data_IF_457613393878
#
_entry.id   IF_457613393878
#
_cell.length_a   1.000
_cell.length_b   1.000
_cell.length_c   1.000
_cell.angle_alpha   90.00
_cell.angle_beta   90.00
_cell.angle_gamma   90.00
#
_symmetry.space_group_name_H-M   'P 1'
#
loop_
_entity.id
_entity.type
_entity.pdbx_description
1 polymer ?
#
# COMPACT_ATOMS: atom_id res chain seq x y z
N UNK A 1 15.19 -20.76 -10.00
CA UNK A 1 15.31 -19.15 -10.20
C UNK A 1 14.18 -18.65 -9.51
N UNK A 2 15.07 -17.55 -8.98
CA UNK A 2 14.14 -17.19 -8.18
C UNK A 2 13.30 -15.68 -8.95
N UNK A 3 11.95 -15.38 -9.07
CA UNK A 3 11.58 -14.50 -9.56
C UNK A 3 12.44 -13.04 -9.90
N UNK A 4 13.17 -12.45 -10.87
CA UNK A 4 14.15 -11.22 -10.88
C UNK A 4 12.97 -9.89 -10.65
N UNK A 5 12.91 -9.52 -9.35
CA UNK A 5 12.10 -8.36 -9.31
C UNK A 5 12.66 -7.18 -10.09
N UNK A 6 11.86 -6.79 -11.22
CA UNK A 6 11.80 -6.20 -11.79
C UNK A 6 11.98 -4.78 -10.72
N UNK A 7 13.21 -3.54 -11.08
CA UNK A 7 13.20 -2.49 -9.71
C UNK A 7 12.44 -1.21 -10.82
N UNK A 8 11.40 -1.16 -9.38
CA UNK A 8 10.16 -0.19 -9.90
C UNK A 8 11.35 1.31 -9.36
N UNK A 9 10.70 2.37 -10.38
CA UNK A 9 11.23 3.58 -9.94
C UNK A 9 10.25 4.06 -9.59
N UNK A 10 9.64 4.11 -8.14
CA UNK A 10 8.66 4.42 -7.29
C UNK A 10 9.42 5.81 -6.69
N UNK A 11 8.64 7.05 -7.17
CA UNK A 11 8.93 8.67 -6.18
C UNK A 11 9.01 8.23 -4.41
N UNK A 12 10.16 8.20 -3.80
CA UNK A 12 10.50 8.28 -2.59
C UNK A 12 8.51 8.40 -1.81
N UNK A 13 7.72 9.11 -1.77
CA UNK A 13 6.43 9.33 -1.11
C UNK A 13 5.74 7.91 -1.54
N UNK A 14 5.60 7.64 -2.16
CA UNK A 14 4.98 5.96 -2.73
C UNK A 14 5.51 4.82 -1.95
N UNK A 15 6.71 4.91 -1.87
CA UNK A 15 7.77 3.93 -1.33
C UNK A 15 7.45 4.19 0.27
N UNK A 16 7.60 5.07 0.74
CA UNK A 16 7.08 5.47 2.32
C UNK A 16 5.85 5.10 2.66
N UNK A 17 4.51 5.32 1.70
CA UNK A 17 3.30 4.57 1.75
C UNK A 17 3.36 3.46 1.90
N UNK A 18 3.92 2.91 0.76
CA UNK A 18 3.44 1.46 0.89
C UNK A 18 4.42 0.42 2.12
N UNK A 19 5.68 1.19 2.73
CA UNK A 19 5.85 0.58 3.64
C UNK A 19 4.74 0.64 5.03
N UNK A 20 4.20 1.89 4.99
CA UNK A 20 3.08 2.20 5.94
C UNK A 20 1.89 1.39 5.88
N UNK A 21 1.63 1.35 4.70
CA UNK A 21 0.56 0.17 4.13
C UNK A 21 0.79 -1.51 4.86
N UNK A 22 2.07 -1.64 4.92
CA UNK A 22 2.77 -3.36 4.47
C UNK A 22 2.81 -3.50 6.46
N UNK A 23 3.14 -2.45 7.42
CA UNK A 23 3.11 -2.49 8.56
C UNK A 23 1.87 -2.75 9.13
N UNK A 24 0.86 -1.76 8.66
CA UNK A 24 -0.47 -1.88 8.96
C UNK A 24 -1.74 -3.26 8.40
N UNK A 25 -1.04 -4.04 7.63
CA UNK A 25 -1.39 -5.22 7.25
C UNK A 25 -1.87 -6.54 8.66
N UNK A 26 -0.73 -6.38 9.22
CA UNK A 26 -0.57 -7.36 10.13
C UNK A 26 -1.97 -7.20 11.32
N UNK A 27 -1.72 -5.91 12.08
CA UNK A 27 -2.78 -5.58 13.05
C UNK A 27 -4.27 -5.27 12.55
N UNK A 28 -4.60 -5.42 11.23
CA UNK A 28 -5.90 -4.97 10.68
C UNK A 28 -6.38 -6.17 10.46
N UNK A 29 -5.72 -7.17 10.51
CA UNK A 29 -5.79 -8.80 10.12
C UNK A 29 -6.33 -10.14 11.20
N UNK A 30 -5.77 -9.78 12.31
CA UNK A 30 -5.59 -10.54 13.37
C UNK A 30 -7.02 -9.86 14.28
N UNK A 31 -8.03 -10.41 15.10
CA UNK A 31 -8.97 -9.71 16.36
C UNK A 31 -8.01 -9.39 17.61
N UNK A 32 -6.80 -9.85 17.98
CA UNK A 32 -6.41 -9.32 19.30
C UNK A 32 -5.76 -7.80 18.68
N UNK A 33 -5.22 -7.73 17.80
CA UNK A 33 -4.55 -6.42 17.48
C UNK A 33 -5.88 -6.21 16.47
N UNK A 34 -6.88 -6.03 16.34
CA UNK A 34 -8.13 -5.38 15.90
C UNK A 34 -8.39 -4.32 15.96
N UNK A 35 -8.86 -3.96 17.85
CA UNK A 35 -9.44 -3.25 18.06
C UNK A 35 -8.63 -2.14 18.88
N UNK A 36 -7.38 -2.23 18.56
CA UNK A 36 -6.32 -1.14 18.66
C UNK A 36 -6.11 -0.90 17.18
N UNK A 37 -6.22 -1.23 15.82
CA UNK A 37 -5.64 -0.53 14.34
C UNK A 37 -7.63 -0.07 14.73
N UNK A 38 -8.67 -0.97 15.18
CA UNK A 38 -9.97 0.92 15.02
C UNK A 38 -9.42 1.67 16.00
N UNK A 39 -9.15 1.72 16.39
CA UNK A 39 -8.84 3.36 17.55
C UNK A 39 -7.43 4.09 16.44
N UNK A 40 -6.65 3.47 16.05
CA UNK A 40 -5.37 4.05 14.94
C UNK A 40 -6.10 4.57 13.79
N UNK A 41 -6.53 3.72 12.89
CA UNK A 41 -7.02 4.28 11.53
C UNK A 41 -8.47 3.93 12.16
N UNK A 42 -8.85 5.49 12.48
CA UNK A 42 -10.26 6.04 12.38
C UNK A 42 -10.98 6.40 10.60
N UNK A 43 -11.89 6.23 10.63
CA UNK A 43 -12.61 5.82 8.74
C UNK A 43 -11.72 7.32 8.11
N UNK A 44 -11.74 8.63 8.53
CA UNK A 44 -10.89 9.78 8.08
C UNK A 44 -9.71 9.17 7.77
N UNK A 45 -8.44 8.56 8.28
CA UNK A 45 -7.15 8.16 8.10
C UNK A 45 -7.40 6.60 6.98
N UNK A 46 -8.97 5.76 6.92
CA UNK A 46 -8.69 4.73 6.40
C UNK A 46 -9.06 5.23 4.69
N UNK A 47 -10.27 6.23 4.50
CA UNK A 47 -10.05 7.04 3.62
C UNK A 47 -9.04 7.97 2.96
N UNK A 48 -8.27 8.43 3.69
CA UNK A 48 -6.81 8.83 3.12
C UNK A 48 -6.09 7.96 2.62
N UNK A 49 -5.98 6.58 2.99
CA UNK A 49 -5.19 5.55 2.73
C UNK A 49 -5.50 4.99 1.48
N UNK A 50 -6.93 4.61 1.47
CA UNK A 50 -7.90 4.42 -0.03
C UNK A 50 -7.78 5.61 -0.84
N UNK A 51 -7.54 6.95 -0.86
CA UNK A 51 -7.40 7.68 -1.58
C UNK A 51 -5.77 7.74 -2.31
N UNK A 52 -4.82 7.39 -1.24
CA UNK A 52 -3.52 7.32 -1.70
C UNK A 52 -2.96 5.84 -2.56
N UNK A 53 -3.96 4.49 -2.25
CA UNK A 53 -3.59 3.79 -3.15
C UNK A 53 -4.13 3.79 -3.92
N UNK A 54 -5.57 4.36 -4.61
CA UNK A 54 -6.24 4.81 -5.76
C UNK A 54 -4.68 5.83 -6.68
N UNK A 55 -4.34 6.15 -6.02
CA UNK A 55 -3.10 7.11 -6.93
C UNK A 55 -1.76 6.17 -7.21
N UNK A 56 -1.30 5.08 -6.56
CA UNK A 56 -0.36 4.35 -6.06
C UNK A 56 -1.15 3.11 -7.50
N UNK A 57 -2.03 3.04 -7.54
CA UNK A 57 -2.31 2.27 -8.92
C UNK A 57 -2.44 2.86 -9.78
N UNK A 58 -3.52 4.24 -10.14
CA UNK A 58 -3.04 4.67 -11.35
C UNK A 58 -1.41 4.95 -11.28
N UNK A 59 -0.39 5.54 -10.83
CA UNK A 59 0.93 5.69 -11.07
C UNK A 59 1.18 4.14 -11.67
N UNK A 60 1.08 3.37 -10.68
CA UNK A 60 1.23 1.86 -11.58
C UNK A 60 0.83 1.41 -13.16
N UNK A 61 -0.47 1.28 -13.06
CA UNK A 61 -0.48 1.27 -14.83
C UNK A 61 -0.20 2.00 -15.54
N UNK A 62 0.03 3.44 -15.50
CA UNK A 62 0.91 4.51 -16.16
C UNK A 62 2.48 4.34 -16.58
N UNK A 63 2.63 3.74 -15.70
CA UNK A 63 4.30 3.16 -15.89
C UNK A 63 4.88 1.87 -16.53
N UNK A 64 3.82 1.84 -17.85
CA UNK A 64 3.88 0.85 -18.48
C UNK A 64 4.40 -0.53 -17.91
N UNK A 65 4.90 -0.83 -16.66
CA UNK A 65 5.23 -2.22 -15.96
C UNK A 65 4.08 -3.50 -16.27
N UNK A 66 2.99 -2.73 -16.41
CA UNK A 66 1.76 -3.73 -16.95
C UNK A 66 1.04 -3.60 -18.35
N UNK A 67 1.88 -3.01 -19.24
CA UNK A 67 1.13 -3.11 -20.47
C UNK A 67 1.66 -4.31 -21.42
N UNK A 68 2.79 -5.28 -20.57
CA UNK A 68 2.97 -6.27 -20.89
C UNK A 68 2.95 -7.76 -20.61
N UNK A 69 1.59 -7.82 -20.00
CA UNK A 69 0.91 -8.70 -19.22
C UNK A 69 -0.37 -8.91 -20.50
#
# INVERSE_FOLDING_TARGET
>A
MSPEVKEVNLVEEHLEFLGTLDAIGSGARYPKDLAAARKTYSRNVAQDYLVKTKEILEWIKKDQIFKQL
#
